data_IF_520711040659
#
_entry.id   IF_520711040659
#
_cell.length_a   1.000
_cell.length_b   1.000
_cell.length_c   1.000
_cell.angle_alpha   90.00
_cell.angle_beta   90.00
_cell.angle_gamma   90.00
#
_symmetry.space_group_name_H-M   'P 1'
#
loop_
_entity.id
_entity.type
_entity.pdbx_description
1 polymer ?
#
# COMPACT_ATOMS: atom_id res chain seq x y z
N UNK A 1 -4.80 -34.81 -6.02
CA UNK A 1 -5.06 -33.48 -5.50
C UNK A 1 -4.01 -32.76 -4.40
N UNK A 2 -3.43 -32.42 -4.45
CA UNK A 2 -2.99 -31.84 -2.78
C UNK A 2 -3.85 -30.30 -2.30
N UNK A 3 -4.48 -30.82 -1.09
CA UNK A 3 -5.26 -29.25 -1.02
C UNK A 3 -4.15 -27.83 -0.51
N UNK A 4 -4.11 -26.78 -1.43
CA UNK A 4 -3.64 -25.77 -1.36
C UNK A 4 -3.39 -25.05 -0.09
N UNK A 5 -4.63 -25.07 0.77
CA UNK A 5 -4.35 -24.62 1.78
C UNK A 5 -3.59 -25.41 3.56
N UNK A 6 -3.42 -26.67 3.17
CA UNK A 6 -2.66 -27.11 3.99
C UNK A 6 -1.14 -27.25 3.88
N UNK A 7 -0.78 -26.83 2.24
CA UNK A 7 0.67 -26.22 2.12
C UNK A 7 0.91 -24.76 2.96
N UNK A 8 -0.04 -24.69 3.45
CA UNK A 8 0.95 -22.87 3.46
C UNK A 8 1.52 -22.73 4.87
N UNK A 9 2.95 -22.22 4.49
CA UNK A 9 3.98 -22.10 5.64
C UNK A 9 4.22 -20.67 5.98
N UNK A 10 3.86 -20.02 7.10
CA UNK A 10 4.08 -18.78 7.42
C UNK A 10 5.97 -18.51 7.49
N UNK A 11 6.57 -19.17 7.33
CA UNK A 11 8.13 -19.21 7.50
C UNK A 11 8.41 -18.87 5.80
N UNK A 12 7.87 -19.06 5.33
CA UNK A 12 8.05 -18.87 3.84
C UNK A 12 7.19 -17.97 2.87
N UNK A 13 6.10 -17.68 3.66
CA UNK A 13 5.23 -16.34 3.29
C UNK A 13 6.17 -14.94 3.88
N UNK A 14 6.72 -15.13 5.09
CA UNK A 14 7.22 -13.90 5.60
C UNK A 14 8.62 -13.83 5.06
N UNK A 15 8.54 -12.53 4.40
CA UNK A 15 10.15 -11.76 3.89
C UNK A 15 11.39 -10.97 4.84
N UNK A 16 10.58 -11.02 6.55
CA UNK A 16 11.21 -9.86 6.94
C UNK A 16 12.62 -10.70 7.27
N UNK A 17 12.87 -11.77 7.06
CA UNK A 17 13.98 -12.95 7.26
C UNK A 17 15.12 -12.31 6.74
N UNK A 18 14.66 -11.75 5.42
CA UNK A 18 15.48 -11.33 4.33
C UNK A 18 16.08 -10.07 4.24
N UNK A 19 15.63 -8.96 5.48
CA UNK A 19 16.00 -7.62 5.52
C UNK A 19 17.64 -7.94 6.47
N UNK A 20 18.46 -7.23 6.16
CA UNK A 20 20.03 -7.15 6.65
C UNK A 20 20.22 -5.67 7.00
N UNK A 21 19.39 -5.22 7.21
CA UNK A 21 19.37 -3.59 8.72
C UNK A 21 18.08 -3.56 9.59
N UNK A 22 17.90 -3.21 10.07
CA UNK A 22 16.73 -3.05 11.30
C UNK A 22 15.88 -1.70 11.06
N UNK A 23 15.61 -1.27 9.82
CA UNK A 23 15.09 -0.55 9.16
C UNK A 23 13.83 -0.54 8.79
N UNK A 24 12.68 -0.41 8.92
CA UNK A 24 11.60 -0.70 8.52
C UNK A 24 11.01 0.59 7.40
N UNK A 25 10.85 0.37 6.39
CA UNK A 25 10.79 1.36 5.24
C UNK A 25 9.27 1.09 4.29
N UNK A 26 8.73 1.98 4.73
CA UNK A 26 7.24 2.36 4.12
C UNK A 26 7.02 3.48 3.35
N UNK A 27 7.87 2.90 1.85
CA UNK A 27 7.26 3.75 0.32
C UNK A 27 5.73 4.02 0.56
N UNK A 28 5.29 4.97 1.22
CA UNK A 28 3.63 4.70 0.94
C UNK A 28 3.17 4.95 -0.16
N UNK A 29 1.61 4.64 -0.42
CA UNK A 29 1.42 4.88 -1.33
C UNK A 29 0.14 6.11 -1.08
N UNK A 30 -0.36 6.88 -1.67
CA UNK A 30 -1.19 8.25 -1.40
C UNK A 30 -2.31 7.35 -1.62
N UNK A 31 -3.31 8.23 -0.32
CA UNK A 31 -4.90 7.57 0.08
C UNK A 31 -4.96 5.92 -0.39
N UNK A 32 -3.63 5.39 0.59
CA UNK A 32 -4.47 4.08 1.19
C UNK A 32 -4.29 4.14 2.64
N UNK A 33 -4.45 5.00 3.53
CA UNK A 33 -5.15 4.98 5.08
C UNK A 33 -3.26 5.26 5.51
N UNK A 34 -2.12 5.64 4.86
CA UNK A 34 -0.93 5.89 5.33
C UNK A 34 -0.83 6.31 6.49
N UNK A 35 -1.71 7.32 6.74
CA UNK A 35 -1.25 8.79 7.84
C UNK A 35 -1.67 7.69 9.28
N UNK A 36 -3.09 7.14 8.87
CA UNK A 36 -3.56 6.13 9.78
C UNK A 36 -2.40 5.22 10.59
N UNK A 37 -1.61 4.45 9.39
CA UNK A 37 -0.37 3.22 9.69
C UNK A 37 0.69 4.16 10.76
N UNK A 38 1.54 5.12 10.30
CA UNK A 38 2.03 6.48 10.71
C UNK A 38 1.58 6.61 12.18
N UNK A 39 0.79 6.72 12.63
CA UNK A 39 0.29 6.85 13.74
C UNK A 39 0.44 5.91 14.58
N UNK A 40 -0.16 5.05 14.11
CA UNK A 40 -0.04 3.93 14.88
C UNK A 40 1.51 3.27 14.88
N UNK A 41 2.23 3.79 14.38
CA UNK A 41 3.30 3.34 14.02
C UNK A 41 4.44 4.23 15.67
N UNK A 42 3.98 5.31 15.23
CA UNK A 42 4.27 6.03 16.85
C UNK A 42 4.06 5.80 17.78
N UNK A 43 2.90 5.37 18.00
CA UNK A 43 2.23 5.46 19.46
C UNK A 43 2.75 3.84 19.57
N UNK A 44 2.88 3.13 18.66
CA UNK A 44 4.25 1.56 19.11
C UNK A 44 5.38 1.79 19.53
N UNK A 45 6.56 2.78 18.78
CA UNK A 45 7.70 3.51 18.85
C UNK A 45 7.56 3.80 20.72
N UNK A 46 6.56 4.36 21.28
CA UNK A 46 6.61 4.70 22.49
C UNK A 46 6.99 3.65 23.28
N UNK A 47 6.32 2.39 23.06
CA UNK A 47 6.39 1.24 23.82
C UNK A 47 7.69 0.44 23.45
N UNK A 48 8.10 -0.01 22.25
CA UNK A 48 8.77 -1.08 21.20
C UNK A 48 10.31 -0.12 21.32
N UNK A 49 10.16 1.18 21.62
CA UNK A 49 11.83 2.03 21.74
C UNK A 49 12.30 2.14 20.90
N UNK A 50 11.42 2.69 19.59
CA UNK A 50 11.73 2.80 17.90
C UNK A 50 11.47 4.06 17.37
N UNK A 51 11.64 5.16 16.66
CA UNK A 51 11.47 6.15 15.98
C UNK A 51 10.53 6.29 15.18
N UNK A 52 9.53 7.15 14.23
CA UNK A 52 9.45 7.07 12.66
C UNK A 52 9.97 8.57 12.70
N UNK A 53 10.79 8.63 11.52
CA UNK A 53 11.39 9.59 10.97
C UNK A 53 10.41 10.21 10.30
N UNK A 54 11.03 11.62 10.30
CA UNK A 54 9.91 12.58 9.21
C UNK A 54 10.64 12.55 7.98
N UNK A 55 9.53 12.68 7.32
CA UNK A 55 10.14 12.74 5.91
C UNK A 55 10.73 14.34 5.14
N UNK A 56 11.84 14.42 4.89
CA UNK A 56 12.17 15.79 4.60
C UNK A 56 11.87 16.42 3.84
N UNK A 57 10.78 15.75 2.82
CA UNK A 57 10.53 16.26 1.79
C UNK A 57 9.26 16.68 1.60
N UNK A 58 9.13 18.42 1.71
CA UNK A 58 8.11 19.12 1.18
C UNK A 58 7.87 19.71 0.92
N UNK A 59 7.95 18.88 -0.99
CA UNK A 59 8.02 18.99 -2.20
C UNK A 59 6.82 17.78 -2.77
N UNK A 60 5.59 17.77 -2.18
CA UNK A 60 5.24 16.69 -2.87
C UNK A 60 5.56 15.13 -3.35
N UNK A 61 4.99 14.73 -4.19
CA UNK A 61 4.98 13.11 -4.87
C UNK A 61 5.71 13.36 -5.87
N UNK A 62 7.01 12.99 -5.78
CA UNK A 62 7.81 12.80 -6.97
C UNK A 62 7.53 11.33 -7.59
N UNK A 63 7.00 11.43 -8.62
CA UNK A 63 7.39 9.62 -9.08
C UNK A 63 8.21 8.88 -9.44
N UNK A 64 8.90 9.97 -10.10
CA UNK A 64 10.18 9.10 -10.68
C UNK A 64 11.85 9.83 -10.41
N UNK A 65 12.23 8.85 -10.18
CA UNK A 65 14.02 9.79 -9.72
C UNK A 65 14.84 8.70 -10.82
N UNK A 66 15.64 9.87 -10.91
CA UNK A 66 17.06 9.28 -11.26
C UNK A 66 17.89 8.06 -10.96
N UNK A 67 18.96 7.96 -11.70
CA UNK A 67 19.61 6.58 -11.05
C UNK A 67 20.60 7.40 -9.63
N UNK A 68 20.69 8.34 -9.98
CA UNK A 68 22.18 8.92 -9.09
C UNK A 68 21.03 9.71 -7.78
N UNK A 69 19.53 9.64 -7.87
CA UNK A 69 18.92 10.07 -6.95
C UNK A 69 18.10 9.29 -6.50
N UNK A 70 17.65 8.09 -6.98
CA UNK A 70 17.48 6.33 -6.23
C UNK A 70 18.73 6.08 -5.90
N UNK A 71 20.09 6.27 -6.25
CA UNK A 71 21.39 6.12 -4.93
C UNK A 71 21.23 6.12 -3.44
N UNK A 72 21.06 7.80 -3.93
CA UNK A 72 21.28 8.86 -2.69
C UNK A 72 20.02 8.15 -1.72
N UNK A 73 19.09 8.19 -2.09
CA UNK A 73 17.99 7.59 -1.35
C UNK A 73 18.44 6.35 -0.50
N UNK A 74 18.70 5.25 -1.15
CA UNK A 74 18.94 4.26 -0.77
C UNK A 74 19.86 4.25 0.11
N UNK A 75 21.03 5.27 -0.31
CA UNK A 75 22.41 5.23 1.33
C UNK A 75 21.39 6.17 2.20
N UNK A 76 21.32 6.84 1.74
CA UNK A 76 20.37 7.59 3.13
C UNK A 76 19.56 6.94 3.77
N UNK A 77 18.68 5.84 3.75
CA UNK A 77 18.02 4.90 3.97
C UNK A 77 19.17 3.34 4.93
N UNK A 78 19.75 3.55 4.22
CA UNK A 78 20.84 2.44 4.94
C UNK A 78 21.15 3.36 5.73
N UNK A 79 21.88 4.36 6.14
CA UNK A 79 22.56 4.90 6.86
C UNK A 79 21.60 5.63 8.19
N UNK A 80 20.46 5.06 8.43
CA UNK A 80 19.42 5.59 9.07
C UNK A 80 19.79 4.42 10.64
N UNK A 81 19.52 4.45 12.16
CA UNK A 81 20.27 3.87 13.33
C UNK A 81 18.88 3.09 13.53
N UNK A 82 19.58 1.80 14.08
CA UNK A 82 18.70 0.49 14.10
C UNK A 82 17.69 0.62 14.49
N UNK A 83 16.26 0.63 14.29
CA UNK A 83 14.91 0.89 15.37
C UNK A 83 14.65 1.58 14.14
N UNK A 84 14.60 2.83 13.06
CA UNK A 84 14.16 3.12 12.31
C UNK A 84 13.15 2.93 11.63
N UNK A 85 11.86 3.49 11.60
CA UNK A 85 11.09 3.73 10.44
C UNK A 85 11.21 4.82 9.87
N UNK A 86 10.86 4.23 8.51
CA UNK A 86 11.06 5.54 7.36
C UNK A 86 9.86 5.33 6.35
N UNK A 87 8.99 6.41 6.58
CA UNK A 87 8.09 6.10 5.75
C UNK A 87 8.22 7.48 4.94
N UNK A 88 8.28 7.37 3.29
CA UNK A 88 8.02 8.68 2.25
C UNK A 88 7.28 8.14 1.27
N UNK A 89 7.10 9.13 0.22
CA UNK A 89 6.46 8.80 -0.94
C UNK A 89 7.46 8.95 -1.75
N UNK A 90 7.84 7.54 -2.43
CA UNK A 90 8.39 7.13 -3.02
C UNK A 90 8.36 5.25 -3.73
N UNK A 91 8.57 5.41 -4.93
CA UNK A 91 8.28 4.20 -5.38
C UNK A 91 9.35 3.14 -4.89
N UNK A 92 9.30 1.78 -5.30
CA UNK A 92 10.01 0.72 -5.03
C UNK A 92 11.04 0.93 -5.31
N UNK A 93 12.48 1.25 -4.37
CA UNK A 93 13.90 0.68 -4.78
C UNK A 93 14.61 -0.67 -4.38
N UNK A 94 15.27 -0.65 -5.29
CA UNK A 94 16.46 -1.89 -5.36
C UNK A 94 17.78 -1.97 -5.12
N UNK A 95 17.57 -1.92 -3.42
CA UNK A 95 18.58 -2.19 -2.18
C UNK A 95 19.98 -2.97 -3.08
N UNK A 96 19.14 -4.24 -3.26
CA UNK A 96 20.47 -5.00 -3.86
C UNK A 96 20.85 -5.00 -5.04
N UNK A 97 20.52 -4.13 -6.07
CA UNK A 97 21.15 -3.94 -7.19
C UNK A 97 21.98 -2.53 -7.13
N UNK A 98 21.63 -1.92 -5.92
CA UNK A 98 22.58 -1.23 -5.82
C UNK A 98 23.64 -1.44 -4.24
N UNK A 99 24.07 -3.07 -4.35
CA UNK A 99 24.83 -3.57 -3.74
C UNK A 99 24.51 -2.95 -2.02
N UNK A 100 23.39 -2.60 -1.60
CA UNK A 100 22.98 -1.66 -0.42
C UNK A 100 22.31 -3.12 0.53
N UNK A 101 22.48 -3.24 1.76
CA UNK A 101 21.67 -4.27 2.84
C UNK A 101 20.20 -3.51 2.72
N UNK A 102 19.07 -4.40 2.52
CA UNK A 102 17.78 -4.47 2.66
C UNK A 102 16.98 -4.16 4.03
N UNK A 103 15.77 -3.18 3.71
CA UNK A 103 15.62 -2.52 5.06
C UNK A 103 14.57 -4.26 4.67
N UNK A 104 13.62 -3.76 6.17
CA UNK A 104 12.21 -4.67 5.83
C UNK A 104 10.94 -3.60 5.33
N UNK A 105 10.84 -4.02 4.13
CA UNK A 105 9.52 -3.95 3.52
C UNK A 105 8.46 -3.58 3.79
N UNK A 106 7.49 -2.69 4.09
CA UNK A 106 5.59 -2.83 4.25
C UNK A 106 5.15 -2.17 3.69
N UNK A 107 4.60 -2.28 3.06
CA UNK A 107 3.33 -1.24 2.52
C UNK A 107 1.49 -1.34 2.84
N UNK A 108 0.73 -0.53 2.31
CA UNK A 108 -0.51 -0.58 2.25
C UNK A 108 -1.43 -0.07 1.19
N UNK A 109 -2.59 -1.04 0.64
CA UNK A 109 -2.86 -0.61 -0.76
C UNK A 109 -4.61 -0.49 -0.30
N UNK A 110 -5.87 -0.01 -1.52
CA UNK A 110 -6.73 0.26 -1.06
C UNK A 110 -7.17 -0.12 -2.25
N UNK A 111 -8.49 -0.64 -2.78
CA UNK A 111 -9.47 -0.52 -3.35
C UNK A 111 -8.75 0.31 -5.05
N UNK A 112 -8.69 0.09 -5.82
CA UNK A 112 -7.89 1.46 -7.12
C UNK A 112 -9.13 2.49 -7.41
N UNK A 113 -10.20 2.01 -7.52
CA UNK A 113 -11.47 3.01 -7.57
C UNK A 113 -11.92 3.83 -6.64
N UNK A 114 -12.11 3.57 -5.57
CA UNK A 114 -12.12 4.06 -4.09
C UNK A 114 -10.95 5.12 -3.91
N UNK A 115 -9.32 5.00 -3.95
CA UNK A 115 -8.37 5.52 -4.17
C UNK A 115 -8.85 6.99 -4.82
N UNK A 116 -8.89 6.17 -6.09
CA UNK A 116 -8.78 7.78 -6.70
C UNK A 116 -9.78 8.32 -6.64
N UNK A 117 -11.10 8.05 -6.40
CA UNK A 117 -12.18 8.98 -5.76
C UNK A 117 -12.04 9.65 -4.69
N UNK A 118 -11.11 9.11 -3.44
CA UNK A 118 -10.26 9.77 -2.76
C UNK A 118 -9.36 11.04 -2.67
N UNK A 119 -8.47 10.76 -3.65
CA UNK A 119 -7.89 11.70 -4.45
C UNK A 119 -8.65 12.87 -5.14
N UNK A 120 -9.31 12.49 -5.84
CA UNK A 120 -10.77 13.34 -6.74
C UNK A 120 -10.73 14.54 -5.83
N UNK A 121 -11.81 14.03 -4.60
CA UNK A 121 -12.13 15.01 -3.79
C UNK A 121 -11.14 15.51 -2.61
N UNK A 122 -9.97 14.90 -2.20
CA UNK A 122 -9.03 15.58 -1.35
C UNK A 122 -8.29 16.59 -2.06
N UNK A 123 -8.00 16.90 -3.56
CA UNK A 123 -7.09 17.94 -3.91
C UNK A 123 -8.54 19.20 -4.08
N UNK A 124 -9.48 18.89 -3.90
CA UNK A 124 -10.34 19.50 -4.08
C UNK A 124 -10.90 19.96 -3.24
N UNK A 125 -10.35 19.59 -1.95
CA UNK A 125 -10.99 20.49 -0.47
C UNK A 125 -10.10 21.41 -0.19
N UNK A 126 -10.90 23.03 0.64
CA UNK A 126 -10.69 23.67 0.74
C UNK A 126 -8.84 24.10 1.82
N UNK A 127 -9.00 22.91 2.66
CA UNK A 127 -7.76 22.80 3.64
C UNK A 127 -6.46 22.54 2.51
N UNK A 128 -6.38 22.05 1.39
CA UNK A 128 -5.31 21.81 0.41
C UNK A 128 -4.76 23.32 0.15
N UNK A 129 -5.68 24.13 -0.49
CA UNK A 129 -5.12 25.49 -1.50
C UNK A 129 -5.75 26.59 -0.31
N UNK A 130 -6.63 26.61 0.60
CA UNK A 130 -6.60 27.80 1.80
C UNK A 130 -5.31 27.78 2.60
N UNK A 131 -4.89 27.24 3.19
CA UNK A 131 -3.79 27.44 4.32
C UNK A 131 -2.26 28.19 4.01
N UNK A 132 -1.88 29.17 4.11
CA UNK A 132 -0.52 29.64 4.03
C UNK A 132 -0.96 30.90 2.47
N UNK A 133 -2.45 30.42 1.97
CA UNK A 133 -2.87 30.96 0.69
C UNK A 133 -1.91 32.48 0.32
N UNK A 134 -2.58 33.17 1.68
CA UNK A 134 -1.97 34.96 1.54
C UNK A 134 -0.63 34.76 1.95
N UNK A 135 0.22 34.00 2.34
CA UNK A 135 1.69 34.17 2.48
C UNK A 135 2.50 33.94 1.56
N UNK A 136 1.51 33.06 0.33
CA UNK A 136 2.45 32.50 -0.67
C UNK A 136 1.68 32.85 -2.09
N UNK A 137 1.22 34.06 -1.68
CA UNK A 137 0.24 34.63 -3.25
C UNK A 137 -0.32 33.61 -4.20
N UNK A 138 -0.83 32.69 -3.52
CA UNK A 138 -1.48 31.20 -4.80
C UNK A 138 -2.87 31.66 -4.93
N UNK A 139 -3.01 31.02 -6.24
CA UNK A 139 -4.11 31.58 -6.77
C UNK A 139 -5.18 30.84 -6.02
N UNK A 140 -6.76 30.90 -6.43
CA UNK A 140 -7.60 30.50 -6.07
C UNK A 140 -8.25 29.26 -6.99
N UNK A 141 -8.56 28.20 -7.10
CA UNK A 141 -8.58 27.27 -7.99
C UNK A 141 -10.12 28.06 -8.60
N UNK A 142 -10.35 27.07 -9.63
CA UNK A 142 -11.77 28.08 -10.57
C UNK A 142 -12.75 26.93 -9.44
N UNK A 143 -14.09 27.82 -9.25
CA UNK A 143 -15.10 27.79 -8.20
C UNK A 143 -15.95 26.33 -9.24
N UNK A 144 -16.15 26.24 -10.00
CA UNK A 144 -16.26 24.99 -10.97
C UNK A 144 -15.72 24.12 -10.57
N UNK A 145 -14.37 23.89 -11.32
CA UNK A 145 -13.35 22.56 -10.88
C UNK A 145 -13.16 22.06 -9.23
N UNK A 146 -13.92 22.93 -8.23
CA UNK A 146 -13.94 22.81 -7.23
C UNK A 146 -15.19 21.71 -7.12
N UNK A 147 -16.13 22.19 -7.28
CA UNK A 147 -17.46 21.86 -7.49
C UNK A 147 -18.19 20.70 -7.91
N UNK A 148 -17.77 20.49 -9.11
CA UNK A 148 -17.61 19.48 -10.05
C UNK A 148 -17.58 18.44 -9.03
N UNK A 149 -18.88 17.06 -9.40
CA UNK A 149 -19.08 15.94 -8.75
C UNK A 149 -18.37 15.29 -9.11
N UNK A 150 -17.61 13.59 -9.00
CA UNK A 150 -16.99 12.49 -9.82
C UNK A 150 -17.54 12.12 -10.60
N UNK A 151 -19.22 11.93 -10.43
CA UNK A 151 -19.92 11.45 -11.63
C UNK A 151 -20.14 12.40 -12.77
N UNK A 152 -20.35 13.52 -12.31
CA UNK A 152 -20.04 14.46 -13.39
C UNK A 152 -19.24 14.87 -14.32
N UNK A 153 -17.97 14.43 -13.92
CA UNK A 153 -16.47 14.27 -13.82
C UNK A 153 -16.44 13.37 -15.27
N UNK A 154 -16.66 11.97 -14.64
CA UNK A 154 -16.74 10.88 -15.40
C UNK A 154 -17.92 10.83 -16.45
N UNK A 155 -19.27 11.61 -16.44
CA UNK A 155 -20.14 11.58 -17.37
C UNK A 155 -19.25 12.82 -18.41
N UNK A 156 -19.10 13.92 -18.27
CA UNK A 156 -18.30 14.69 -19.24
C UNK A 156 -17.04 14.25 -19.61
N UNK A 157 -16.94 13.17 -19.47
CA UNK A 157 -15.43 13.03 -20.35
C UNK A 157 -14.16 13.99 -20.09
N UNK A 158 -14.45 14.74 -18.65
CA UNK A 158 -13.30 15.19 -18.91
C UNK A 158 -11.62 14.39 -18.22
N UNK A 159 -10.62 14.63 -18.70
CA UNK A 159 -9.54 14.21 -18.84
C UNK A 159 -9.02 13.39 -17.30
N UNK A 160 -9.28 14.32 -15.76
CA UNK A 160 -9.05 14.25 -14.71
C UNK A 160 -10.06 12.59 -14.58
N UNK A 161 -11.26 12.47 -14.73
CA UNK A 161 -11.90 11.70 -14.79
C UNK A 161 -11.84 9.91 -16.28
N UNK A 162 -10.87 10.68 -16.89
CA UNK A 162 -11.08 9.65 -17.98
C UNK A 162 -9.66 8.84 -18.11
N UNK A 163 -9.32 7.77 -17.84
CA UNK A 163 -8.37 6.82 -17.52
C UNK A 163 -8.70 5.76 -18.76
N UNK A 164 -7.24 6.06 -19.62
CA UNK A 164 -6.85 5.09 -20.61
C UNK A 164 -5.63 4.85 -20.49
N UNK A 165 -5.79 3.24 -21.01
CA UNK A 165 -4.72 1.91 -20.74
C UNK A 165 -3.68 2.84 -21.55
N UNK A 166 -2.12 2.43 -21.29
CA UNK A 166 -1.37 2.70 -21.73
C UNK A 166 -1.33 4.26 -21.22
N UNK A 167 -1.79 5.41 -21.43
CA UNK A 167 -1.28 6.65 -20.92
C UNK A 167 -0.59 6.59 -19.92
N UNK A 168 0.40 7.11 -20.51
CA UNK A 168 1.93 7.81 -19.70
C UNK A 168 1.58 8.75 -18.40
N UNK A 169 2.42 8.99 -17.90
CA UNK A 169 2.16 9.72 -16.72
C UNK A 169 2.01 11.11 -17.17
N UNK A 170 1.35 11.58 -17.18
CA UNK A 170 0.92 13.05 -17.35
C UNK A 170 2.07 14.45 -16.74
N UNK A 171 2.27 14.82 -15.37
CA UNK A 171 2.15 15.80 -14.74
C UNK A 171 2.28 15.19 -13.09
N UNK A 172 3.10 15.89 -12.17
CA UNK A 172 3.10 15.88 -10.66
C UNK A 172 1.35 16.10 -10.21
N UNK A 173 0.82 14.95 -9.73
CA UNK A 173 -0.71 14.73 -9.16
C UNK A 173 -1.72 13.94 -9.80
N UNK A 174 -0.96 12.78 -10.69
CA UNK A 174 -1.53 11.97 -11.35
C UNK A 174 -1.08 10.89 -10.82
N UNK A 175 -2.35 10.34 -9.89
CA UNK A 175 -2.16 9.27 -8.68
C UNK A 175 -2.90 8.12 -9.18
N UNK A 176 -3.47 8.24 -10.30
CA UNK A 176 -3.96 7.06 -10.31
C UNK A 176 -3.28 5.34 -11.11
N UNK A 177 -2.11 5.46 -10.65
CA UNK A 177 -1.64 4.13 -10.77
C UNK A 177 -0.79 3.99 -8.92
N UNK A 178 -1.82 2.76 -8.84
CA UNK A 178 -1.24 2.15 -7.29
C UNK A 178 0.15 1.66 -7.83
N UNK A 179 0.23 0.62 -8.86
CA UNK A 179 1.24 -0.52 -9.44
C UNK A 179 2.22 0.13 -9.17
N UNK A 180 2.50 1.25 -10.15
CA UNK A 180 3.94 2.48 -9.95
C UNK A 180 4.67 2.30 -8.60
N UNK A 181 4.06 2.75 -7.20
CA UNK A 181 4.91 2.39 -6.13
C UNK A 181 5.22 1.05 -5.89
N UNK A 182 5.18 0.05 -6.76
CA UNK A 182 5.37 -1.44 -6.45
C UNK A 182 6.11 -1.62 -7.98
N UNK A 183 5.73 -1.43 -8.68
CA UNK A 183 6.96 -1.25 -10.09
C UNK A 183 8.73 -0.73 -9.90
N UNK A 184 8.67 0.39 -9.32
CA UNK A 184 9.77 0.89 -9.12
C UNK A 184 10.18 2.31 -10.24
N UNK A 185 11.24 2.65 -10.58
CA UNK A 185 11.51 4.21 -11.62
C UNK A 185 11.09 3.96 -12.50
N UNK A 186 11.30 2.91 -13.41
CA UNK A 186 11.62 2.57 -14.47
C UNK A 186 10.28 3.17 -15.73
N UNK A 187 10.37 4.35 -16.10
CA UNK A 187 9.57 5.07 -16.89
C UNK A 187 8.65 4.33 -17.93
N UNK A 188 9.57 3.29 -18.88
CA UNK A 188 8.81 2.80 -20.17
C UNK A 188 8.32 1.65 -19.72
N UNK A 189 8.70 0.66 -18.03
CA UNK A 189 7.92 -0.47 -18.05
C UNK A 189 7.01 -0.09 -17.10
N UNK A 190 7.22 1.12 -15.75
CA UNK A 190 6.50 1.53 -14.97
C UNK A 190 5.04 2.15 -14.88
N UNK A 191 5.41 3.46 -15.87
CA UNK A 191 3.73 4.22 -16.30
C UNK A 191 3.30 4.33 -17.06
N UNK A 192 3.28 3.44 -17.76
CA UNK A 192 1.82 3.16 -18.69
C UNK A 192 0.97 2.60 -17.90
N UNK A 193 -0.36 3.26 -17.80
CA UNK A 193 -1.32 3.01 -17.02
C UNK A 193 -2.10 1.44 -17.48
N UNK A 194 -2.04 1.07 -16.08
CA UNK A 194 -3.02 -0.19 -16.54
C UNK A 194 -2.08 -1.46 -17.15
N UNK A 195 -0.95 -1.34 -17.28
CA UNK A 195 -0.24 -1.92 -18.48
C UNK A 195 0.09 -3.50 -18.07
N UNK A 196 0.08 -4.37 -18.78
CA UNK A 196 0.24 -5.72 -18.00
C UNK A 196 1.70 -6.00 -17.57
N UNK A 197 3.11 -5.22 -17.86
CA UNK A 197 3.95 -5.34 -17.87
C UNK A 197 4.38 -4.56 -15.99
N UNK A 198 3.91 -3.50 -16.36
CA UNK A 198 4.09 -2.58 -14.91
C UNK A 198 3.43 -3.70 -13.90
N UNK A 199 2.07 -4.45 -14.02
CA UNK A 199 1.50 -5.28 -13.16
C UNK A 199 2.50 -6.54 -12.70
N UNK A 200 3.09 -7.22 -13.51
CA UNK A 200 3.62 -8.30 -13.35
C UNK A 200 4.62 -7.85 -12.40
N UNK A 201 5.68 -6.49 -12.99
CA UNK A 201 6.63 -6.37 -12.20
C UNK A 201 6.43 -5.36 -11.02
N UNK A 202 5.47 -5.08 -10.93
CA UNK A 202 4.64 -5.08 -9.21
C UNK A 202 4.55 -6.09 -8.31
N UNK A 203 3.88 -7.08 -8.93
CA UNK A 203 3.68 -8.50 -8.10
C UNK A 203 4.53 -8.94 -8.02
N UNK A 204 6.06 -9.40 -8.62
CA UNK A 204 7.47 -9.75 -8.63
C UNK A 204 7.85 -8.97 -7.53
N UNK A 205 8.11 -7.76 -7.11
CA UNK A 205 8.48 -7.01 -6.55
C UNK A 205 7.71 -7.01 -4.91
N UNK A 206 6.65 -7.68 -4.79
CA UNK A 206 5.65 -7.52 -3.34
C UNK A 206 6.14 -9.06 -3.27
N UNK A 207 5.84 -10.08 -3.79
CA UNK A 207 6.82 -11.20 -3.83
C UNK A 207 8.18 -11.61 -3.37
N UNK A 208 8.58 -11.01 -3.70
CA UNK A 208 10.66 -11.11 -3.34
C UNK A 208 10.82 -10.19 -2.32
N UNK A 209 10.23 -8.79 -1.82
CA UNK A 209 10.51 -7.83 -0.88
C UNK A 209 10.04 -7.61 0.09
N UNK A 210 8.88 -7.52 -0.27
CA UNK A 210 7.79 -6.80 0.68
C UNK A 210 7.52 -8.04 2.12
N UNK A 211 7.67 -8.06 3.16
CA UNK A 211 7.20 -8.37 4.59
C UNK A 211 5.46 -8.46 4.45
N UNK A 212 5.22 -7.59 4.06
CA UNK A 212 3.35 -7.46 4.42
C UNK A 212 3.26 -5.95 3.87
N UNK A 213 1.93 -6.62 2.85
CA UNK A 213 0.84 -5.29 2.34
C UNK A 213 -0.31 -5.78 2.41
N UNK A 214 -0.84 -4.70 3.28
CA UNK A 214 -2.22 -4.69 4.07
C UNK A 214 -2.82 -3.94 3.57
N UNK A 215 -4.43 -4.02 3.45
CA UNK A 215 -5.38 -2.83 3.66
C UNK A 215 -6.42 -2.77 4.26
N UNK A 216 -6.44 -1.32 5.04
CA UNK A 216 -7.83 -1.26 5.79
C UNK A 216 -9.27 -1.55 5.27
N UNK A 217 -9.24 -2.11 4.26
CA UNK A 217 -10.72 -2.81 4.27
C UNK A 217 -10.71 -4.51 4.80
N UNK A 218 -9.34 -4.71 5.14
CA UNK A 218 -9.03 -6.12 6.22
C UNK A 218 -8.00 -5.92 7.22
N UNK A 219 -8.71 -5.18 8.43
CA UNK A 219 -7.88 -4.81 8.96
C UNK A 219 -7.60 -5.28 10.32
N UNK A 220 -8.12 -6.15 10.46
CA UNK A 220 -7.79 -7.67 11.63
C UNK A 220 -6.52 -8.04 10.86
N UNK A 221 -6.65 -8.67 9.60
CA UNK A 221 -5.87 -9.88 8.98
C UNK A 221 -4.38 -8.83 8.76
N UNK A 222 -4.30 -7.60 8.47
CA UNK A 222 -3.50 -6.37 8.57
C UNK A 222 -2.61 -6.34 9.34
N UNK A 223 -3.25 -6.48 10.31
CA UNK A 223 -2.76 -6.01 12.45
C UNK A 223 -2.32 -7.14 12.78
N UNK A 224 -2.97 -8.30 12.16
CA UNK A 224 -2.40 -9.90 12.86
C UNK A 224 -1.04 -10.26 12.18
N UNK A 225 -1.39 -9.53 11.06
CA UNK A 225 0.24 -10.59 9.99
C UNK A 225 1.40 -9.43 10.33
N UNK A 226 0.85 -8.48 10.24
CA UNK A 226 2.20 -7.19 10.49
C UNK A 226 3.00 -7.47 12.13
N UNK A 227 1.72 -7.96 13.21
CA UNK A 227 2.37 -8.31 14.61
C UNK A 227 3.39 -9.60 14.43
N UNK A 228 2.48 -10.74 13.77
CA UNK A 228 3.28 -11.84 13.69
C UNK A 228 4.63 -11.72 12.49
N UNK A 229 4.93 -11.18 11.66
CA UNK A 229 5.94 -11.17 10.36
C UNK A 229 6.88 -9.97 11.03
N UNK A 230 6.42 -8.57 11.48
CA UNK A 230 7.29 -7.30 11.84
C UNK A 230 7.48 -7.72 13.53
N UNK A 231 7.18 -8.43 14.45
CA UNK A 231 6.87 -8.19 15.89
C UNK A 231 8.06 -6.74 16.63
N UNK A 232 9.17 -6.44 16.04
CA UNK A 232 9.66 -5.96 16.43
C UNK A 232 8.75 -4.32 16.59
N UNK A 233 8.40 -3.89 15.60
CA UNK A 233 7.70 -2.66 15.12
C UNK A 233 6.17 -2.69 15.54
N UNK A 234 5.59 -3.74 15.35
CA UNK A 234 4.10 -4.24 15.62
C UNK A 234 3.37 -5.14 16.58
N UNK A 235 4.25 -5.42 17.50
CA UNK A 235 3.45 -6.03 18.72
C UNK A 235 2.68 -5.72 19.40
N UNK A 236 1.59 -6.35 19.60
CA UNK A 236 0.36 -5.16 20.09
C UNK A 236 -0.27 -4.00 19.09
N UNK A 237 -0.32 -4.13 18.01
CA UNK A 237 -0.47 -3.00 17.43
C UNK A 237 -2.37 -3.53 16.83
N UNK A 238 -2.74 -4.34 17.05
CA UNK A 238 -3.99 -4.59 17.13
C UNK A 238 -4.46 -4.22 18.61
N UNK A 239 -4.25 -4.41 19.70
CA UNK A 239 -4.87 -3.62 21.04
C UNK A 239 -4.49 -2.36 20.78
N UNK A 240 -3.18 -1.55 20.77
CA UNK A 240 -2.61 -0.26 20.25
C UNK A 240 -4.05 0.59 19.65
N UNK A 241 -4.50 -0.03 18.30
CA UNK A 241 -5.03 0.30 17.07
C UNK A 241 -6.63 0.59 17.81
N UNK A 242 -7.31 -0.60 18.40
CA UNK A 242 -8.49 -0.83 19.08
C UNK A 242 -8.83 0.13 20.55
N UNK A 243 -8.01 0.53 21.03
CA UNK A 243 -7.87 1.34 22.10
C UNK A 243 -8.22 2.70 21.90
N UNK A 244 -8.39 3.16 21.24
CA UNK A 244 -8.49 4.52 20.60
C UNK A 244 -7.81 5.29 19.38
N UNK A 245 -7.13 4.77 18.56
CA UNK A 245 -6.62 5.29 17.15
C UNK A 245 -8.20 5.09 16.27
N UNK A 246 -8.54 4.01 16.01
CA UNK A 246 -9.37 3.65 15.25
C UNK A 246 -10.99 4.63 15.11
N UNK A 247 -11.06 4.90 16.44
CA UNK A 247 -11.67 6.27 16.29
C UNK A 247 -11.16 7.13 15.76
N UNK A 248 -9.97 7.69 16.38
CA UNK A 248 -9.47 8.74 15.64
C UNK A 248 -9.35 8.60 14.16
N UNK A 249 -10.07 8.59 13.22
CA UNK A 249 -10.31 8.70 11.81
C UNK A 249 -9.28 9.95 10.77
N UNK A 250 -7.68 9.85 11.09
CA UNK A 250 -7.14 10.38 10.79
C UNK A 250 -7.22 10.84 8.97
N UNK A 251 -7.78 11.78 8.75
CA UNK A 251 -8.43 12.12 7.38
C UNK A 251 -9.38 11.67 6.46
N UNK A 252 -10.37 11.52 7.05
CA UNK A 252 -11.84 11.35 6.90
C UNK A 252 -12.09 12.25 6.04
N UNK A 253 -12.26 12.30 4.53
CA UNK A 253 -12.99 13.15 4.07
C UNK A 253 -14.08 13.47 4.16
N UNK A 254 -14.83 14.67 4.35
CA UNK A 254 -16.70 15.13 5.58
C UNK A 254 -17.21 15.43 3.61
N UNK A 255 -16.68 15.82 3.14
CA UNK A 255 -17.06 16.35 1.33
C UNK A 255 -17.07 14.74 0.36
N UNK A 256 -16.72 13.96 0.48
CA UNK A 256 -16.61 12.74 -0.34
C UNK A 256 -18.33 12.53 -0.52
N UNK A 257 -19.16 12.17 -1.40
CA UNK A 257 -20.62 11.87 -1.15
C UNK A 257 -20.26 10.71 -1.66
N UNK A 258 -21.21 9.62 -1.60
CA UNK A 258 -21.88 8.71 -2.00
C UNK A 258 -21.93 8.62 -3.56
N UNK A 259 -21.07 7.10 -4.14
CA UNK A 259 -20.83 7.50 -5.74
C UNK A 259 -21.72 6.31 -6.26
N UNK A 260 -22.78 6.54 -6.95
CA UNK A 260 -23.52 6.05 -8.24
C UNK A 260 -22.87 4.27 -8.42
N UNK A 261 -23.25 3.14 -8.26
CA UNK A 261 -22.70 1.90 -8.86
C UNK A 261 -22.38 1.89 -10.00
N UNK A 262 -23.32 2.35 -10.97
CA UNK A 262 -23.43 2.71 -12.05
C UNK A 262 -21.71 3.07 -12.59
N UNK A 263 -21.80 4.43 -12.17
CA UNK A 263 -20.28 5.35 -12.19
C UNK A 263 -19.27 4.13 -11.97
N UNK A 264 -19.37 3.60 -10.68
CA UNK A 264 -18.19 3.03 -9.94
C UNK A 264 -17.82 1.82 -10.99
N UNK A 265 -18.77 1.28 -12.03
CA UNK A 265 -18.73 0.00 -12.65
C UNK A 265 -18.01 0.35 -14.10
N UNK A 266 -18.49 2.07 -14.61
CA UNK A 266 -17.72 2.74 -15.52
C UNK A 266 -16.25 2.38 -15.56
N UNK A 267 -16.28 2.98 -14.13
CA UNK A 267 -14.28 3.84 -13.91
C UNK A 267 -13.95 1.68 -13.34
N UNK A 268 -14.58 1.00 -13.20
CA UNK A 268 -13.40 -0.33 -13.15
C UNK A 268 -13.15 -0.84 -14.41
N UNK A 269 -14.25 -0.90 -15.52
CA UNK A 269 -13.76 -1.00 -16.32
C UNK A 269 -12.58 -0.71 -17.11
N UNK A 270 -12.23 0.42 -17.00
CA UNK A 270 -10.89 1.26 -17.33
C UNK A 270 -9.15 1.00 -15.94
N UNK A 271 -9.82 0.04 -14.94
CA UNK A 271 -9.10 -0.03 -14.08
C UNK A 271 -8.24 -1.57 -13.87
N UNK A 272 -8.73 -2.50 -15.32
CA UNK A 272 -8.54 -3.79 -14.98
C UNK A 272 -7.16 -4.29 -14.06
N UNK A 273 -6.01 -4.00 -14.44
CA UNK A 273 -4.80 -3.99 -13.91
C UNK A 273 -4.84 -3.74 -12.63
N UNK A 274 -5.23 -2.60 -12.04
CA UNK A 274 -4.93 -1.74 -10.76
C UNK A 274 -5.68 -2.84 -10.13
N UNK A 275 -6.99 -3.00 -10.51
CA UNK A 275 -7.52 -3.84 -9.24
C UNK A 275 -7.25 -5.09 -9.22
N UNK A 276 -6.31 -5.95 -10.37
CA UNK A 276 -6.02 -7.33 -10.29
C UNK A 276 -4.67 -7.51 -9.98
N UNK A 277 -3.72 -6.27 -9.37
CA UNK A 277 -3.21 -5.81 -8.36
C UNK A 277 -3.14 -5.81 -6.84
N UNK A 278 -4.47 -5.24 -6.57
CA UNK A 278 -5.24 -5.21 -5.69
C UNK A 278 -5.82 -6.37 -5.08
N UNK A 279 -6.48 -6.56 -5.98
CA UNK A 279 -6.51 -8.41 -5.60
C UNK A 279 -5.44 -9.30 -5.62
N UNK A 280 -4.57 -9.27 -6.14
CA UNK A 280 -3.20 -10.27 -5.46
C UNK A 280 -3.01 -9.69 -4.11
N UNK A 281 -2.73 -8.67 -4.27
CA UNK A 281 -2.01 -8.22 -2.20
C UNK A 281 -2.96 -8.60 -1.18
N UNK A 282 -4.33 -8.34 -1.56
CA UNK A 282 -5.26 -8.81 -0.77
C UNK A 282 -5.65 -10.48 -0.64
N UNK A 283 -5.30 -11.24 -1.74
CA UNK A 283 -4.78 -12.38 -1.65
C UNK A 283 -3.50 -13.13 -0.84
N UNK A 284 -2.63 -12.43 -1.48
CA UNK A 284 -1.23 -12.56 -0.56
C UNK A 284 -1.66 -12.38 0.86
N UNK A 285 -2.50 -11.27 1.65
CA UNK A 285 -2.10 -10.61 2.56
C UNK A 285 -3.00 -12.22 3.71
N UNK A 286 -4.24 -12.36 2.90
CA UNK A 286 -5.03 -13.59 3.41
C UNK A 286 -4.20 -14.87 3.45
N UNK A 287 -3.41 -15.54 2.50
CA UNK A 287 -2.41 -16.27 2.46
C UNK A 287 -1.62 -16.36 3.95
N UNK A 288 -1.12 -15.39 3.96
CA UNK A 288 -0.15 -14.83 5.17
C UNK A 288 -0.96 -15.30 6.37
N UNK A 289 -2.36 -14.83 6.72
CA UNK A 289 -3.53 -14.50 7.79
C UNK A 289 -3.11 -15.97 7.90
N UNK A 290 -4.52 -16.68 6.95
CA UNK A 290 -4.24 -17.96 7.08
C UNK A 290 -3.36 -19.03 7.54
N UNK A 291 -2.29 -18.95 7.30
CA UNK A 291 -1.01 -19.68 7.15
C UNK A 291 -0.42 -19.37 8.62
N UNK A 292 -0.44 -18.58 9.28
CA UNK A 292 -0.48 -18.00 10.76
C UNK A 292 -1.99 -18.61 11.72
N UNK A 293 -2.54 -18.88 11.09
CA UNK A 293 -4.23 -19.56 11.87
C UNK A 293 -4.50 -21.24 11.22
N UNK A 294 -3.18 -21.82 10.94
CA UNK A 294 -3.80 -23.40 9.87
C UNK A 294 -3.66 -24.19 11.37
N UNK A 295 -2.77 -23.77 12.06
CA UNK A 295 -3.01 -25.14 13.47
C UNK A 295 -4.26 -25.18 14.03
N UNK A 296 -4.66 -23.94 14.10
CA UNK A 296 -5.86 -23.58 14.94
C UNK A 296 -6.96 -24.19 14.44
N UNK A 297 -7.22 -23.79 12.91
CA UNK A 297 -8.02 -23.81 11.80
C UNK A 297 -8.67 -25.44 11.77
N UNK A 298 -7.51 -26.13 11.65
CA UNK A 298 -7.49 -27.64 11.97
C UNK A 298 -7.87 -28.24 12.60
N UNK A 299 -7.89 -27.52 14.29
CA UNK A 299 -8.24 -28.46 15.21
C UNK A 299 -9.56 -27.84 15.70
N UNK A 300 -10.43 -27.05 14.85
CA UNK A 300 -11.60 -26.70 14.96
C UNK A 300 -12.42 -26.91 13.40
N UNK A 301 -12.00 -27.27 12.37
CA UNK A 301 -12.45 -27.53 10.74
C UNK A 301 -12.64 -29.64 10.47
N UNK A 302 -13.21 -30.55 11.16
CA UNK A 302 -13.06 -31.64 10.84
C UNK A 302 -12.98 -32.11 9.24
N UNK A 303 -13.38 -30.72 8.43
CA UNK A 303 -12.96 -31.05 6.87
C UNK A 303 -11.66 -31.23 6.54
N UNK A 304 -11.10 -30.34 7.24
CA UNK A 304 -9.07 -29.88 7.01
C UNK A 304 -8.57 -30.75 7.26
N UNK A 305 -9.11 -31.51 9.00
CA UNK A 305 -8.67 -33.15 9.68
C UNK A 305 -8.08 -33.90 9.16
N UNK A 306 -10.01 -34.54 7.74
CA UNK A 306 -9.88 -35.66 6.83
C UNK A 306 -9.47 -35.42 5.78
N UNK A 307 -9.30 -34.11 5.79
CA UNK A 307 -7.49 -33.57 4.29
C UNK A 307 -6.49 -33.91 4.53
N UNK A 308 -6.17 -33.82 5.81
CA UNK A 308 -4.89 -34.29 6.20
C UNK A 308 -4.70 -34.89 6.17
N UNK A 309 -5.46 -36.12 7.24
CA UNK A 309 -5.16 -37.39 7.13
C UNK A 309 -5.19 -38.37 5.48
N UNK A 310 -5.79 -37.87 4.68
CA UNK A 310 -6.14 -38.16 3.52
C UNK A 310 -4.61 -37.96 2.32
N UNK A 311 -4.40 -36.37 2.92
CA UNK A 311 -2.79 -36.88 2.20
C UNK A 311 -1.68 -36.90 2.90
N UNK A 312 -1.72 -37.44 4.34
CA UNK A 312 -0.64 -37.90 4.69
C UNK A 312 -0.24 -39.58 4.50
N UNK A 313 -1.64 -40.36 4.06
CA UNK A 313 -1.82 -41.39 3.49
C UNK A 313 -1.44 -41.70 2.27
N UNK A 314 -1.77 -40.65 1.06
CA UNK A 314 -1.19 -40.26 -0.26
C UNK A 314 0.14 -40.34 -0.26
N UNK A 315 1.17 -39.64 0.49
CA UNK A 315 2.34 -39.27 0.60
C UNK A 315 3.16 -40.33 1.06
N UNK A 316 2.75 -41.63 1.56
CA UNK A 316 3.20 -42.95 2.56
C UNK A 316 2.91 -44.12 1.39
N UNK A 317 2.37 -43.71 -0.05
CA UNK A 317 1.93 -44.86 -1.15
C UNK A 317 2.80 -43.80 -2.18
#
# INVERSE_FOLDING_TARGET
>A
MKCAILQLNANELNNTKKAEIDVLFYNRVPKTGSMQLIELMRALGKVHDYEVEKDPQNGGIRPLLDAAEEGDWIDNIVNLEDGTVFASHVNYLNFSKHEQPRPIYINMVRDPVDRVISWYYYIRAPWVFVPGRRRHNREMPNPQWVNTEFDQCVLSGEKVCTYIEGSLLERVGDHRRQTLFFCGHNEFKCTPFNSRLALQLAKQNVEREYAVVGTWEHTNETLAVLEAYVPRYFADASKMYYSGLHAAKANDNPMKPHIRDEIMNMVRRNFTREIEFYQFCRQRLHKQYLALKLNELIRVDNSLVQLQSANELAVRN
#
